data_IF_590155840606
#
_entry.id   IF_590155840606
#
_cell.length_a   1.000
_cell.length_b   1.000
_cell.length_c   1.000
_cell.angle_alpha   90.00
_cell.angle_beta   90.00
_cell.angle_gamma   90.00
#
_symmetry.space_group_name_H-M   'P 1'
#
loop_
_entity.id
_entity.type
_entity.pdbx_description
1 polymer ?
#
# COMPACT_ATOMS: atom_id res chain seq x y z
N UNK A 1 0.00 -34.50 -14.22
CA UNK A 1 0.91 -34.63 -14.05
C UNK A 1 1.39 -33.70 -12.96
N UNK A 2 1.22 -32.58 -13.06
CA UNK A 2 1.97 -31.38 -11.83
C UNK A 2 0.97 -31.71 -10.28
N UNK A 3 -0.02 -32.09 -10.35
CA UNK A 3 -0.78 -32.07 -9.17
C UNK A 3 0.18 -33.46 -7.90
N UNK A 4 0.68 -34.19 -8.97
CA UNK A 4 1.69 -35.33 -7.99
C UNK A 4 2.51 -34.88 -7.75
N UNK A 5 3.31 -34.39 -8.13
CA UNK A 5 4.60 -33.43 -8.08
C UNK A 5 4.71 -32.90 -6.68
N UNK A 6 3.57 -31.64 -7.06
CA UNK A 6 3.49 -30.79 -5.76
C UNK A 6 3.38 -31.43 -4.34
N UNK A 7 1.98 -32.00 -4.40
CA UNK A 7 1.78 -32.38 -3.28
C UNK A 7 2.81 -33.63 -2.77
N UNK A 8 3.80 -34.01 -3.64
CA UNK A 8 5.02 -34.51 -3.06
C UNK A 8 6.24 -33.96 -2.54
N UNK A 9 6.17 -33.11 -3.14
CA UNK A 9 7.48 -31.81 -3.14
C UNK A 9 7.16 -31.31 -1.90
N UNK A 10 5.94 -30.65 -1.96
CA UNK A 10 5.62 -30.19 -0.85
C UNK A 10 5.44 -30.99 0.60
N UNK A 11 5.19 -32.29 0.34
CA UNK A 11 5.22 -33.70 1.56
C UNK A 11 7.17 -33.75 1.72
N UNK A 12 7.89 -33.56 1.02
CA UNK A 12 9.50 -33.86 1.01
C UNK A 12 9.61 -32.75 1.16
N UNK A 13 9.29 -31.22 1.15
CA UNK A 13 9.94 -30.29 2.02
C UNK A 13 11.49 -29.61 1.19
N UNK A 14 11.31 -29.49 0.02
CA UNK A 14 12.31 -29.15 -0.75
C UNK A 14 12.06 -27.58 -1.27
N UNK A 15 12.29 -26.85 -0.66
CA UNK A 15 11.98 -25.03 -0.55
C UNK A 15 12.33 -24.55 -2.25
N UNK A 16 13.78 -25.02 -2.33
CA UNK A 16 13.91 -24.35 -3.76
C UNK A 16 12.30 -24.96 -5.29
N UNK A 17 12.10 -26.45 -4.69
CA UNK A 17 11.38 -26.62 -5.52
C UNK A 17 9.79 -26.41 -5.99
N UNK A 18 9.48 -25.50 -4.50
CA UNK A 18 7.98 -25.17 -3.75
C UNK A 18 7.69 -24.18 -5.33
N UNK A 19 8.77 -23.33 -4.96
CA UNK A 19 8.51 -21.68 -6.04
C UNK A 19 8.35 -22.25 -7.07
N UNK A 20 9.19 -23.04 -7.96
CA UNK A 20 10.13 -23.40 -9.27
C UNK A 20 7.94 -24.29 -9.54
N UNK A 21 7.65 -24.57 -8.71
CA UNK A 21 6.30 -25.51 -8.88
C UNK A 21 5.13 -24.40 -9.06
N UNK A 22 4.98 -23.59 -8.06
CA UNK A 22 4.27 -22.17 -8.05
C UNK A 22 3.96 -21.51 -9.58
N UNK A 23 5.69 -21.69 -10.23
CA UNK A 23 5.30 -20.68 -10.99
C UNK A 23 4.52 -21.44 -12.69
N UNK A 24 5.11 -23.04 -12.64
CA UNK A 24 4.53 -23.90 -13.12
C UNK A 24 2.87 -23.73 -13.33
N UNK A 25 2.75 -23.81 -11.91
CA UNK A 25 1.02 -23.23 -12.04
C UNK A 25 0.67 -22.16 -12.23
N UNK A 26 1.08 -20.59 -11.95
CA UNK A 26 0.85 -19.56 -12.49
C UNK A 26 0.33 -19.54 -14.11
N UNK A 27 1.67 -20.47 -14.71
CA UNK A 27 1.70 -20.19 -16.15
C UNK A 27 0.64 -21.35 -16.76
N UNK A 28 -0.13 -22.25 -16.05
CA UNK A 28 -1.17 -23.35 -16.35
C UNK A 28 -2.54 -22.68 -16.84
N UNK A 29 -3.17 -22.70 -17.97
CA UNK A 29 -4.83 -22.60 -17.87
C UNK A 29 -5.61 -23.21 -16.63
N UNK A 30 -6.31 -22.02 -16.27
CA UNK A 30 -6.81 -22.46 -15.21
C UNK A 30 -7.63 -23.44 -15.67
N UNK A 31 -8.06 -24.72 -14.86
CA UNK A 31 -8.81 -26.40 -14.78
C UNK A 31 -9.89 -25.82 -13.85
N UNK A 32 -11.24 -26.38 -14.18
CA UNK A 32 -12.12 -26.07 -12.87
C UNK A 32 -12.23 -26.89 -12.18
N UNK A 33 -10.96 -28.58 -11.99
CA UNK A 33 -10.61 -28.62 -10.70
C UNK A 33 -9.81 -28.32 -10.12
N UNK A 34 -8.45 -27.00 -10.55
CA UNK A 34 -7.50 -26.82 -9.76
C UNK A 34 -7.48 -26.12 -8.53
N UNK A 35 -8.27 -26.69 -7.20
CA UNK A 35 -8.08 -25.77 -6.26
C UNK A 35 -6.58 -25.62 -5.95
N UNK A 36 -6.26 -25.25 -5.46
CA UNK A 36 -4.53 -24.70 -4.79
C UNK A 36 -4.91 -24.01 -3.39
N UNK A 37 -5.65 -23.68 -2.76
CA UNK A 37 -5.79 -22.69 -1.29
C UNK A 37 -5.01 -23.75 -0.72
N UNK A 38 -5.48 -24.88 -0.29
CA UNK A 38 -4.72 -25.95 0.77
C UNK A 38 -3.12 -26.03 0.85
N UNK A 39 -2.68 -25.95 -0.52
CA UNK A 39 -1.30 -25.92 -1.29
C UNK A 39 -0.62 -25.04 -0.99
N UNK A 40 -1.03 -23.62 -1.29
CA UNK A 40 -1.17 -21.98 -0.67
C UNK A 40 -0.26 -22.35 0.51
N UNK A 41 -1.65 -22.83 1.21
CA UNK A 41 -1.14 -23.12 2.73
C UNK A 41 -0.09 -23.03 3.63
N UNK A 42 0.40 -24.70 2.92
CA UNK A 42 1.08 -25.37 3.24
C UNK A 42 2.30 -24.89 2.88
N UNK A 43 2.26 -24.81 1.31
CA UNK A 43 3.96 -24.08 0.79
C UNK A 43 4.36 -22.51 1.69
N UNK A 44 3.89 -22.01 2.29
CA UNK A 44 3.91 -20.70 3.70
C UNK A 44 4.27 -21.35 4.48
N UNK A 45 4.32 -22.20 5.00
CA UNK A 45 4.70 -22.60 5.86
C UNK A 45 6.21 -23.44 5.84
N UNK A 46 6.19 -23.54 4.96
CA UNK A 46 7.53 -24.26 4.49
C UNK A 46 8.17 -23.24 3.83
N UNK A 47 8.34 -22.11 2.87
CA UNK A 47 9.37 -21.05 2.49
C UNK A 47 9.95 -20.49 3.48
N UNK A 48 10.86 -20.28 3.41
CA UNK A 48 11.62 -19.70 4.10
C UNK A 48 11.18 -17.92 4.19
N UNK A 49 11.65 -16.79 5.09
CA UNK A 49 11.42 -15.40 5.41
C UNK A 49 11.60 -14.94 3.79
N UNK A 50 13.22 -15.27 3.39
CA UNK A 50 14.06 -14.71 2.21
C UNK A 50 12.81 -15.16 1.13
N UNK A 51 12.07 -16.03 1.26
CA UNK A 51 11.09 -16.42 -0.19
C UNK A 51 9.81 -15.54 -0.04
N UNK A 52 9.92 -15.08 1.26
CA UNK A 52 8.25 -14.30 1.43
C UNK A 52 7.83 -13.19 -0.01
N UNK A 53 8.40 -12.70 -0.13
CA UNK A 53 8.20 -11.37 -1.53
C UNK A 53 8.12 -12.25 -2.62
N UNK A 54 8.89 -13.11 -3.19
CA UNK A 54 8.84 -13.73 -3.89
C UNK A 54 7.29 -14.68 -4.18
N UNK A 55 6.98 -14.94 -3.15
CA UNK A 55 6.10 -16.17 -2.82
C UNK A 55 4.58 -15.08 -3.28
N UNK A 56 4.64 -13.45 -2.65
CA UNK A 56 3.27 -12.88 -2.54
C UNK A 56 2.82 -12.53 -4.06
N UNK A 57 4.61 -11.95 -4.67
CA UNK A 57 4.44 -11.49 -5.85
C UNK A 57 3.85 -12.61 -6.66
N UNK A 58 3.61 -14.05 -6.44
CA UNK A 58 3.12 -15.50 -7.28
C UNK A 58 2.46 -15.31 -7.17
N UNK A 59 1.31 -14.89 -6.16
CA UNK A 59 -0.10 -14.98 -5.42
C UNK A 59 -0.79 -14.33 -6.67
N UNK A 60 -0.07 -13.43 -7.13
CA UNK A 60 -1.31 -12.12 -8.06
C UNK A 60 -1.46 -12.89 -9.58
N UNK A 61 -0.89 -14.21 -9.65
CA UNK A 61 -1.20 -14.86 -10.96
C UNK A 61 -1.94 -16.14 -10.39
N UNK A 62 -1.64 -16.93 -9.41
CA UNK A 62 -2.17 -17.53 -8.65
C UNK A 62 -3.67 -17.50 -8.26
N UNK A 63 -4.35 -16.20 -7.97
CA UNK A 63 -5.50 -16.10 -7.74
C UNK A 63 -6.45 -16.53 -8.71
N UNK A 64 -6.38 -16.46 -9.69
CA UNK A 64 -7.19 -17.59 -10.95
C UNK A 64 -7.46 -19.00 -10.54
N UNK A 65 -6.71 -19.48 -10.10
CA UNK A 65 -6.77 -21.14 -9.37
C UNK A 65 -7.00 -20.89 -7.93
N UNK A 66 -7.20 -19.83 -6.98
CA UNK A 66 -7.96 -20.19 -6.04
C UNK A 66 -9.16 -20.53 -5.82
N UNK A 67 -9.58 -21.05 -4.87
CA UNK A 67 -11.20 -20.74 -4.72
C UNK A 67 -11.95 -20.02 -4.16
N UNK A 68 -10.91 -19.61 -2.99
CA UNK A 68 -10.84 -17.94 -2.59
C UNK A 68 -10.03 -17.33 -1.29
N UNK A 69 -9.48 -16.37 -2.42
CA UNK A 69 -8.30 -15.82 -2.32
C UNK A 69 -8.58 -15.08 -0.88
N UNK A 70 -9.27 -15.00 -0.29
CA UNK A 70 -9.52 -14.60 1.54
C UNK A 70 -8.81 -15.56 2.41
N UNK A 71 -8.25 -16.99 1.61
CA UNK A 71 -7.79 -18.00 2.70
C UNK A 71 -6.34 -17.38 2.68
N UNK A 72 -5.68 -16.88 1.73
CA UNK A 72 -4.44 -16.36 1.34
C UNK A 72 -4.17 -15.89 2.47
N UNK A 73 -5.20 -14.13 2.42
CA UNK A 73 -5.22 -13.01 3.12
C UNK A 73 -4.97 -13.60 4.40
N UNK A 74 -5.92 -14.12 5.19
CA UNK A 74 -6.26 -15.11 6.87
C UNK A 74 -4.52 -15.10 7.41
N UNK A 75 -3.92 -16.23 6.01
CA UNK A 75 -2.64 -16.59 6.56
C UNK A 75 -1.52 -15.66 6.52
N UNK A 76 -1.66 -14.70 5.73
CA UNK A 76 -0.80 -13.45 5.60
C UNK A 76 -0.51 -12.70 6.79
N UNK A 77 -1.77 -12.38 7.71
CA UNK A 77 -2.09 -11.69 8.31
C UNK A 77 -2.01 -12.27 9.84
N UNK A 78 -2.39 -13.57 9.99
CA UNK A 78 -1.83 -14.30 10.99
C UNK A 78 -1.00 -14.61 11.63
N UNK A 79 0.37 -14.74 10.44
CA UNK A 79 1.90 -14.94 10.67
C UNK A 79 2.66 -13.95 10.20
N UNK A 80 1.84 -12.67 10.34
CA UNK A 80 3.19 -11.20 10.57
C UNK A 80 2.37 -10.50 11.97
N UNK A 81 2.74 -10.95 13.06
CA UNK A 81 2.87 -10.61 14.24
C UNK A 81 2.76 -9.18 14.29
N UNK A 82 3.78 -8.80 13.75
CA UNK A 82 4.63 -7.53 13.72
C UNK A 82 2.97 -6.18 13.67
N UNK A 83 3.04 -5.28 14.33
CA UNK A 83 2.10 -4.07 14.30
C UNK A 83 2.11 -3.47 12.65
N UNK A 84 3.27 -4.02 12.07
CA UNK A 84 3.16 -3.72 10.86
C UNK A 84 3.75 -4.90 9.82
N UNK A 85 2.70 -4.49 9.01
CA UNK A 85 3.58 -5.23 7.21
C UNK A 85 4.38 -5.06 6.66
N UNK A 86 5.07 -5.78 5.66
CA UNK A 86 6.18 -5.46 4.81
C UNK A 86 5.26 -4.78 3.76
N UNK A 87 5.47 -3.73 2.94
CA UNK A 87 4.66 -2.73 1.65
C UNK A 87 4.14 -3.60 0.85
N UNK A 88 5.12 -5.02 0.63
CA UNK A 88 4.61 -6.13 -0.94
C UNK A 88 3.34 -6.65 -0.33
N UNK A 89 3.05 -7.04 0.89
CA UNK A 89 1.57 -7.68 1.75
C UNK A 89 0.91 -6.95 2.02
N UNK A 90 1.03 -5.72 1.52
CA UNK A 90 -0.19 -4.60 1.85
C UNK A 90 -0.58 -4.62 0.63
N UNK A 91 0.42 -4.25 -0.53
CA UNK A 91 -0.35 -4.62 -2.02
C UNK A 91 -1.01 -5.37 -2.17
N UNK A 92 -0.78 -6.07 -1.78
CA UNK A 92 -1.18 -7.86 -2.18
C UNK A 92 -2.94 -7.58 -1.51
N UNK A 93 -2.54 -7.40 -0.35
CA UNK A 93 -4.04 -7.29 0.04
C UNK A 93 -5.21 -6.16 0.21
N UNK A 94 -4.82 -5.35 -0.32
CA UNK A 94 -5.33 -4.25 -0.36
C UNK A 94 -5.71 -4.48 -2.61
N UNK A 95 -4.84 -4.65 -3.12
CA UNK A 95 -5.48 -5.54 -4.57
C UNK A 95 -6.75 -6.61 -4.42
N UNK A 96 -6.55 -7.54 -3.52
CA UNK A 96 -7.86 -8.64 -3.52
C UNK A 96 -9.05 -7.97 -3.21
N UNK A 97 -9.11 -6.90 -1.50
CA UNK A 97 -10.07 -6.63 -0.98
C UNK A 97 -10.97 -5.23 -2.25
N UNK A 98 -9.63 -4.70 -3.45
CA UNK A 98 -10.44 -4.10 -4.26
C UNK A 98 -11.03 -4.67 -5.52
N UNK A 99 -10.88 -5.91 -5.66
CA UNK A 99 -10.68 -6.88 -6.75
C UNK A 99 -12.27 -7.73 -6.23
N UNK A 100 -12.26 -8.11 -5.09
CA UNK A 100 -13.11 -9.62 -4.56
C UNK A 100 -13.67 -8.80 -3.34
N UNK A 101 -14.54 -7.52 -3.49
CA UNK A 101 -15.59 -6.99 -2.63
C UNK A 101 -15.21 -7.60 -1.08
N UNK A 102 -14.44 -7.83 -0.71
CA UNK A 102 -13.68 -7.96 0.85
C UNK A 102 -13.16 -7.03 1.25
N UNK A 103 -13.94 -6.92 3.21
CA UNK A 103 -13.38 -5.78 3.73
C UNK A 103 -12.23 -6.70 4.93
N UNK A 104 -11.19 -5.89 4.79
CA UNK A 104 -10.47 -7.20 6.43
C UNK A 104 -10.00 -6.35 7.68
N UNK A 105 -10.95 -6.78 8.46
CA UNK A 105 -10.97 -6.07 9.87
C UNK A 105 -9.71 -5.66 10.04
N UNK A 106 -8.78 -4.18 10.76
CA UNK A 106 -7.51 -4.02 11.16
C UNK A 106 -6.83 -3.78 10.28
N UNK A 107 -7.37 -3.79 8.55
CA UNK A 107 -6.16 -3.23 7.74
C UNK A 107 -5.65 -2.23 7.82
N UNK A 108 -6.55 -1.11 8.16
CA UNK A 108 -6.25 0.35 8.12
C UNK A 108 -5.35 0.45 9.55
N UNK A 109 -5.64 -0.55 10.26
CA UNK A 109 -5.27 0.47 11.85
C UNK A 109 -4.04 -0.02 11.80
N UNK A 110 -3.38 -1.10 10.96
CA UNK A 110 -2.00 -1.95 10.89
C UNK A 110 -1.40 -0.41 10.07
N UNK A 111 -1.99 -0.23 9.16
CA UNK A 111 -1.18 0.86 7.82
C UNK A 111 -1.07 2.00 8.54
N UNK A 112 -1.73 2.37 9.42
CA UNK A 112 -1.80 4.02 10.29
C UNK A 112 -0.30 3.21 11.19
N UNK A 113 -0.27 2.33 11.76
CA UNK A 113 0.85 2.02 12.37
C UNK A 113 2.14 2.25 11.24
N UNK A 114 2.26 2.10 10.49
CA UNK A 114 3.76 2.02 8.93
C UNK A 114 4.16 3.11 9.08
N UNK A 115 5.46 3.35 9.22
CA UNK A 115 6.01 4.05 8.43
C UNK A 115 6.04 4.27 7.50
N UNK A 116 5.63 5.42 6.52
CA UNK A 116 5.54 6.20 5.25
C UNK A 116 7.10 7.60 4.83
N UNK A 117 8.09 6.69 4.86
CA UNK A 117 8.84 7.41 4.24
C UNK A 117 9.79 7.31 3.12
N UNK A 118 9.46 6.34 2.21
CA UNK A 118 9.76 6.17 0.87
C UNK A 118 8.89 6.46 -0.32
N UNK A 119 9.23 6.95 -1.62
CA UNK A 119 8.02 6.81 -2.65
C UNK A 119 7.02 6.08 -2.73
N UNK A 120 7.54 4.60 -2.43
CA UNK A 120 7.06 3.47 -3.00
C UNK A 120 5.76 3.07 -1.83
N UNK A 121 6.18 3.39 -0.63
CA UNK A 121 5.40 3.22 0.46
C UNK A 121 3.94 4.75 0.52
N UNK A 122 4.55 6.10 0.45
CA UNK A 122 3.94 7.07 0.24
C UNK A 122 2.95 7.26 -1.23
N UNK A 123 3.03 6.23 -2.11
CA UNK A 123 2.28 5.96 -3.35
C UNK A 123 1.25 5.24 -3.48
N UNK A 124 1.71 4.28 -2.65
CA UNK A 124 0.27 3.12 -1.89
C UNK A 124 -0.19 3.84 -1.37
N UNK A 125 -0.02 4.49 0.09
CA UNK A 125 -0.45 5.31 0.87
C UNK A 125 -1.42 6.20 0.13
N UNK A 126 -1.14 6.96 -0.74
CA UNK A 126 -1.81 8.13 -1.94
C UNK A 126 -3.03 7.21 -2.91
N UNK A 127 -2.80 5.66 -2.89
CA UNK A 127 -3.52 4.58 -3.55
C UNK A 127 -4.41 4.60 -2.77
N UNK A 128 -4.30 4.21 -1.81
CA UNK A 128 -5.24 3.83 -0.68
C UNK A 128 -5.91 4.83 -0.24
N UNK A 129 -6.23 6.17 -0.45
CA UNK A 129 -6.99 6.89 0.06
C UNK A 129 -7.14 7.59 -1.48
N UNK A 130 -7.00 7.57 -2.13
CA UNK A 130 -7.62 8.10 -3.33
C UNK A 130 -8.54 7.29 -3.99
N UNK A 131 -8.61 5.63 -4.05
CA UNK A 131 -9.65 5.10 -4.48
C UNK A 131 -10.56 4.30 -3.87
N UNK A 132 -11.24 4.54 -2.27
CA UNK A 132 -11.88 4.32 -1.43
C UNK A 132 -12.51 5.30 -0.79
N UNK A 133 -13.80 5.17 -1.79
CA UNK A 133 -15.03 5.94 -0.95
C UNK A 133 -15.28 5.28 0.37
N UNK A 134 -15.61 4.34 1.04
CA UNK A 134 -15.45 4.47 2.31
C UNK A 134 -14.54 4.57 3.44
N UNK A 135 -13.79 5.10 3.01
CA UNK A 135 -12.70 5.41 3.97
C UNK A 135 -13.43 6.87 5.00
N UNK A 136 -13.23 7.13 6.08
CA UNK A 136 -13.59 8.14 7.12
C UNK A 136 -13.35 9.30 7.10
N UNK A 137 -13.76 10.06 6.81
CA UNK A 137 -13.18 11.91 6.80
C UNK A 137 -11.93 12.15 7.76
N UNK A 138 -12.47 11.13 9.04
CA UNK A 138 -11.61 11.65 10.39
C UNK A 138 -10.65 10.66 10.29
N UNK A 139 -10.44 9.19 9.74
CA UNK A 139 -9.12 8.68 9.19
C UNK A 139 -8.11 9.11 8.39
N UNK A 140 -8.74 9.82 7.57
CA UNK A 140 -7.74 10.51 7.04
C UNK A 140 -7.06 11.84 7.23
N UNK A 141 -7.70 12.58 7.96
CA UNK A 141 -7.58 13.72 8.51
C UNK A 141 -6.01 12.96 9.67
N UNK A 142 -6.41 11.98 10.72
CA UNK A 142 -5.03 11.18 11.13
C UNK A 142 -3.99 10.75 10.35
N UNK A 143 -4.18 10.61 9.10
CA UNK A 143 -3.03 10.23 8.10
C UNK A 143 -2.60 11.24 7.91
N UNK A 144 -3.35 12.15 7.22
CA UNK A 144 -2.72 13.57 6.73
C UNK A 144 -1.59 14.38 8.08
N UNK A 145 -2.67 14.23 9.50
CA UNK A 145 -1.35 14.75 10.84
C UNK A 145 -0.21 14.14 11.10
N UNK A 146 -0.06 12.96 10.58
CA UNK A 146 0.63 12.05 10.89
C UNK A 146 1.55 12.46 9.61
N UNK A 147 1.08 12.47 8.69
CA UNK A 147 2.25 12.89 7.80
C UNK A 147 3.10 14.30 7.68
N UNK A 148 2.04 14.89 7.98
CA UNK A 148 2.91 16.31 8.61
C UNK A 148 3.70 16.32 10.04
N UNK A 149 3.25 15.89 10.42
CA UNK A 149 4.54 15.56 11.09
C UNK A 149 5.57 15.24 11.08
N UNK A 150 5.58 14.29 10.54
CA UNK A 150 6.80 13.40 9.54
C UNK A 150 7.65 13.90 8.76
N UNK A 151 7.02 14.72 7.91
CA UNK A 151 7.62 15.60 7.33
C UNK A 151 8.67 17.11 7.89
N UNK A 152 8.21 17.18 9.03
CA UNK A 152 9.12 17.94 9.82
C UNK A 152 10.28 17.13 10.59
N UNK A 153 10.14 15.62 10.68
CA UNK A 153 11.10 14.75 11.27
C UNK A 153 12.12 14.14 10.69
N UNK A 154 12.11 14.02 8.97
CA UNK A 154 12.99 13.84 8.07
C UNK A 154 13.76 14.65 7.14
N UNK A 155 14.67 13.86 6.41
CA UNK A 155 15.26 14.81 5.67
C UNK A 155 14.90 15.76 4.87
N UNK A 156 15.52 16.79 4.27
CA UNK A 156 14.48 17.57 3.18
C UNK A 156 14.04 16.87 2.10
N UNK A 157 14.79 16.11 1.30
CA UNK A 157 14.00 15.07 0.32
C UNK A 157 12.81 14.38 1.05
N UNK A 158 12.69 13.56 1.63
CA UNK A 158 11.82 12.65 2.48
C UNK A 158 10.36 13.82 2.58
N UNK A 159 10.90 14.49 3.17
CA UNK A 159 9.67 15.68 3.86
C UNK A 159 9.15 16.67 2.33
N UNK A 160 9.96 16.83 1.09
CA UNK A 160 9.20 16.88 0.16
C UNK A 160 8.26 15.97 -0.11
N UNK A 161 9.09 14.47 -0.40
CA UNK A 161 8.03 13.89 -0.88
C UNK A 161 6.40 13.70 -0.08
N UNK A 162 6.67 13.79 1.39
CA UNK A 162 5.23 13.79 2.00
C UNK A 162 4.58 14.58 1.86
N UNK A 163 4.93 15.89 1.81
CA UNK A 163 4.44 17.48 1.51
C UNK A 163 3.91 16.94 0.07
N UNK A 164 3.95 16.59 -0.78
CA UNK A 164 3.87 16.00 -2.15
C UNK A 164 2.62 14.76 -2.14
N UNK A 165 2.83 14.21 -1.28
CA UNK A 165 1.55 13.07 -1.09
C UNK A 165 0.69 13.67 -0.22
N UNK A 166 0.77 14.65 0.72
CA UNK A 166 -0.23 15.34 1.28
C UNK A 166 -1.38 16.45 0.59
N UNK A 167 -0.51 17.05 -0.09
CA UNK A 167 -1.38 17.78 -1.52
C UNK A 167 -1.87 17.13 -2.25
N UNK A 168 -1.83 15.65 -2.11
CA UNK A 168 -2.09 14.37 -3.68
C UNK A 168 -3.38 14.22 -3.27
N UNK A 169 -3.05 14.31 -1.34
CA UNK A 169 -4.48 13.24 -0.66
C UNK A 169 -5.28 14.41 -0.72
N UNK A 170 -5.50 15.81 -0.43
CA UNK A 170 -6.39 16.85 -0.50
C UNK A 170 -6.77 17.51 -1.71
N UNK A 171 -5.96 17.14 -2.78
CA UNK A 171 -6.90 17.20 -3.98
C UNK A 171 -7.71 16.23 -4.39
N UNK A 172 -7.84 14.88 -4.05
CA UNK A 172 -8.31 13.71 -4.07
C UNK A 172 -9.55 13.74 -3.15
N UNK A 173 -9.40 14.31 -1.94
CA UNK A 173 -10.20 14.54 -1.06
C UNK A 173 -10.78 15.72 -0.37
N UNK A 174 -11.23 16.59 -1.14
CA UNK A 174 -11.27 18.43 -0.43
C UNK A 174 -11.91 18.21 0.88
N UNK A 175 -12.67 17.76 0.83
CA UNK A 175 -13.24 17.94 2.49
C UNK A 175 -12.18 17.85 3.22
N UNK A 176 -10.80 17.50 3.35
CA UNK A 176 -9.51 17.44 4.38
C UNK A 176 -8.63 18.94 4.02
N UNK A 177 -9.20 19.88 2.77
CA UNK A 177 -8.44 21.22 3.22
C UNK A 177 -8.64 22.32 4.24
N UNK A 178 -10.17 21.59 4.65
CA UNK A 178 -10.26 22.19 6.32
C UNK A 178 -9.71 22.11 7.28
N UNK A 179 -9.02 20.76 7.65
CA UNK A 179 -8.45 20.27 8.54
C UNK A 179 -7.02 21.27 8.64
N UNK A 180 -6.26 21.43 7.25
CA UNK A 180 -5.47 21.64 7.18
C UNK A 180 -5.03 23.19 7.79
N UNK A 181 -6.20 23.75 7.59
CA UNK A 181 -6.15 25.68 8.15
C UNK A 181 -6.29 25.62 9.86
N UNK A 182 -6.57 24.24 10.04
CA UNK A 182 -6.67 23.99 11.68
C UNK A 182 -4.79 23.50 11.84
N UNK A 183 -4.45 23.19 11.21
CA UNK A 183 -2.92 22.40 11.82
C UNK A 183 -2.02 24.06 10.65
N UNK A 184 -2.68 24.98 10.66
CA UNK A 184 -1.61 25.84 10.15
C UNK A 184 -0.56 26.05 10.60
N UNK A 185 -0.15 25.80 11.92
CA UNK A 185 0.99 26.36 12.96
C UNK A 185 2.39 25.31 11.74
N UNK A 186 1.68 23.87 11.64
CA UNK A 186 2.85 23.01 11.10
C UNK A 186 3.21 23.40 9.69
N UNK A 187 1.97 23.42 8.86
CA UNK A 187 1.97 24.31 7.67
C UNK A 187 3.18 25.36 7.26
N UNK A 188 3.13 26.58 8.35
CA UNK A 188 3.71 27.42 8.22
C UNK A 188 5.54 27.01 8.66
N UNK A 189 5.79 26.09 9.30
CA UNK A 189 7.08 25.77 9.58
C UNK A 189 7.78 25.18 8.02
N UNK A 190 6.76 24.56 7.59
CA UNK A 190 7.27 24.68 5.69
C UNK A 190 7.45 25.24 5.01
N UNK A 191 7.24 26.24 5.39
CA UNK A 191 6.89 28.07 4.63
C UNK A 191 8.11 28.45 4.94
N UNK A 192 8.96 28.43 5.62
CA UNK A 192 10.54 28.71 6.29
C UNK A 192 11.53 27.85 5.74
N UNK A 193 11.02 26.88 4.85
CA UNK A 193 12.35 25.81 4.70
C UNK A 193 12.59 26.05 2.86
N UNK A 194 13.72 25.31 2.90
CA UNK A 194 13.78 25.41 0.94
C UNK A 194 12.64 25.71 0.16
N UNK A 195 13.17 26.18 -1.18
CA UNK A 195 12.38 26.60 -2.29
C UNK A 195 11.95 25.90 -2.50
N UNK A 196 11.82 24.36 -2.73
CA UNK A 196 11.26 23.35 -3.10
C UNK A 196 9.84 22.81 -1.93
N UNK A 197 10.30 23.11 -0.52
CA UNK A 197 9.27 22.73 0.23
C UNK A 197 8.46 23.72 0.35
N UNK A 198 8.73 24.99 0.90
CA UNK A 198 8.05 26.18 0.48
C UNK A 198 7.09 26.23 -0.32
N UNK A 199 7.55 25.99 -1.54
CA UNK A 199 6.25 26.05 -3.19
C UNK A 199 5.58 25.05 -2.82
N UNK A 200 5.43 23.52 -2.22
CA UNK A 200 4.42 22.97 -2.05
C UNK A 200 3.61 23.18 -0.81
N UNK A 201 4.45 23.91 -0.18
CA UNK A 201 3.61 24.24 1.69
C UNK A 201 2.83 25.10 0.87
N UNK A 202 3.01 26.56 -0.09
CA UNK A 202 2.44 27.79 -0.45
C UNK A 202 1.52 26.97 -1.38
N UNK A 203 1.44 25.70 -2.60
CA UNK A 203 0.55 25.04 -3.08
C UNK A 203 -0.93 25.22 -1.99
N UNK A 204 -0.28 24.07 -0.99
CA UNK A 204 -0.91 23.19 -0.19
C UNK A 204 -2.05 24.42 0.80
N UNK A 205 -1.43 25.35 1.30
CA UNK A 205 -2.20 26.64 1.76
C UNK A 205 -2.75 27.33 0.87
N UNK A 206 -2.12 27.86 -0.81
CA UNK A 206 -3.19 28.21 -1.47
C UNK A 206 -4.22 27.87 -1.89
N UNK A 207 -4.59 26.58 -2.01
CA UNK A 207 -5.72 25.67 -2.18
C UNK A 207 -6.51 25.41 -1.35
N UNK A 208 -6.32 25.42 -0.08
CA UNK A 208 -7.04 25.32 1.68
C UNK A 208 -7.76 26.72 1.54
N UNK A 209 -6.98 27.60 1.53
CA UNK A 209 -7.54 29.09 1.48
C UNK A 209 -8.88 29.21 0.80
N UNK A 210 -8.83 28.87 -0.76
CA UNK A 210 -9.61 29.14 -1.61
C UNK A 210 -10.10 28.42 -2.61
N UNK A 211 -11.40 28.09 -2.67
CA UNK A 211 -11.83 26.53 -3.13
C UNK A 211 -11.39 26.89 -5.11
N UNK A 212 -11.19 28.20 -5.56
CA UNK A 212 -11.10 28.44 -6.89
C UNK A 212 -9.61 27.97 -7.23
N UNK A 213 -9.15 27.58 -6.45
CA UNK A 213 -7.31 27.31 -7.01
C UNK A 213 -7.22 25.82 -6.93
N UNK A 214 -8.26 24.87 -6.33
CA UNK A 214 -8.14 23.72 -6.20
C UNK A 214 -8.37 22.75 -7.70
N UNK A 215 -7.40 22.21 -7.57
CA UNK A 215 -7.37 21.16 -8.72
C UNK A 215 -9.17 20.78 -8.85
N UNK A 216 -9.41 20.45 -10.07
CA UNK A 216 -11.02 19.66 -10.52
C UNK A 216 -10.21 18.46 -10.57
N UNK A 217 -9.37 18.09 -11.27
CA UNK A 217 -8.93 16.56 -12.00
C UNK A 217 -7.93 16.00 -11.28
N UNK A 218 -7.67 14.61 -10.88
CA UNK A 218 -6.96 14.26 -10.03
C UNK A 218 -6.06 12.92 -10.73
N UNK A 219 -5.46 12.48 -11.45
CA UNK A 219 -4.85 11.02 -11.59
C UNK A 219 -4.47 10.61 -11.14
N UNK A 220 -4.59 10.02 -10.17
CA UNK A 220 -2.55 9.05 -9.83
C UNK A 220 -1.70 8.29 -10.20
N UNK A 221 -1.85 8.11 -11.65
CA UNK A 221 -0.69 7.45 -12.54
C UNK A 221 -0.15 8.72 -12.53
N UNK A 222 -0.60 10.24 -12.77
CA UNK A 222 0.14 11.25 -12.98
C UNK A 222 1.06 11.95 -11.62
N UNK A 223 1.03 10.68 -10.47
CA UNK A 223 2.00 11.65 -9.27
C UNK A 223 3.25 11.18 -9.41
N UNK A 224 3.96 12.13 -9.80
CA UNK A 224 5.83 12.50 -10.39
C UNK A 224 6.22 12.92 -8.51
N UNK A 225 6.76 12.78 -7.74
CA UNK A 225 8.02 13.30 -6.95
C UNK A 225 8.83 14.00 -6.94
N UNK A 226 8.59 15.34 -6.74
CA UNK A 226 9.65 16.14 -7.19
C UNK A 226 11.05 16.01 -6.55
N UNK A 227 12.14 16.91 -6.98
CA UNK A 227 13.40 16.93 -6.68
C UNK A 227 14.02 17.77 -6.32
N UNK A 228 14.86 17.61 -5.05
CA UNK A 228 15.14 19.17 -4.82
C UNK A 228 16.98 19.29 -5.77
N UNK A 229 16.34 20.52 -6.57
CA UNK A 229 17.74 20.73 -7.34
C UNK A 229 18.75 21.11 -6.12
N UNK A 230 20.32 20.38 -6.24
CA UNK A 230 21.13 20.29 -6.36
C UNK A 230 22.04 21.62 -6.89
#
# INVERSE_FOLDING_TARGET
MIRFSLKQIVREGDKGEILGCLKEIASAQPMDDYQIDDLLVKSYFILEETHLKEFVELLYDLLVHMRDPRNVIVLLLKNNTSDTLPLFIYKFIYFVMKNYDFKFNGFYEKLMKSDFIDEESLYFLATVLHNNDDLSASFMRDVVKKLLSRSLETSSQVGLDILYTILFILRSNPVLYSFILEERSMLEMHLESIEEIASVARMIKREAENKKNRVKFVNIASMKYPKIKC
#
